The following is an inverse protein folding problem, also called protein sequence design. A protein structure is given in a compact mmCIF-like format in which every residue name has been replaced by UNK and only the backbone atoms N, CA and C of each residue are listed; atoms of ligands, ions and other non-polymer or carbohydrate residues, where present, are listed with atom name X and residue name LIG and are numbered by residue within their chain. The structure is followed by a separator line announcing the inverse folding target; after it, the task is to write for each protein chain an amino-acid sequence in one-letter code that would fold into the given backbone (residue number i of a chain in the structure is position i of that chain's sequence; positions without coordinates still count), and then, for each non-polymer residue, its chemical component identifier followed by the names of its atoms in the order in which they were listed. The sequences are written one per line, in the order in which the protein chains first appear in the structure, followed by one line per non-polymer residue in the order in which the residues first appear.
data_IF_895427356464
#
_entry.id   IF_895427356464
#
_cell.length_a   1.000
_cell.length_b   1.000
_cell.length_c   1.000
_cell.angle_alpha   90.00
_cell.angle_beta   90.00
_cell.angle_gamma   90.00
#
_symmetry.space_group_name_H-M   'P 1'
#
loop_
_entity.id
_entity.type
_entity.pdbx_description
1 polymer ?
#
# COMPACT_ATOMS: atom_id res chain seq x y z
N UNK A 1 -49.93 -11.87 20.64
CA UNK A 1 -48.50 -11.81 20.77
C UNK A 1 -47.75 -12.65 20.21
N UNK A 2 -47.96 -13.37 18.43
CA UNK A 2 -46.90 -14.13 18.21
C UNK A 2 -46.19 -13.19 16.93
N UNK A 3 -46.83 -11.61 16.56
CA UNK A 3 -45.85 -10.84 15.57
C UNK A 3 -44.40 -10.29 16.01
N UNK A 4 -44.43 -9.78 17.34
CA UNK A 4 -43.19 -9.27 17.85
C UNK A 4 -41.66 -10.29 17.51
N UNK A 5 -42.14 -11.42 17.54
CA UNK A 5 -40.96 -12.11 17.15
C UNK A 5 -39.88 -12.20 15.73
N UNK A 6 -40.87 -11.60 15.01
CA UNK A 6 -40.22 -11.68 13.21
C UNK A 6 -39.14 -10.45 13.44
N UNK A 7 -39.59 -9.41 13.78
CA UNK A 7 -38.77 -7.97 13.29
C UNK A 7 -37.37 -8.24 13.68
N UNK A 8 -36.99 -8.85 15.13
CA UNK A 8 -36.05 -8.67 15.62
C UNK A 8 -34.84 -9.93 14.91
N UNK A 9 -35.40 -10.33 13.90
CA UNK A 9 -34.39 -11.36 12.95
C UNK A 9 -34.06 -11.00 11.64
N UNK A 10 -34.88 -9.61 11.05
CA UNK A 10 -34.57 -8.93 10.06
C UNK A 10 -33.21 -7.62 9.87
N UNK A 11 -33.53 -7.16 11.66
CA UNK A 11 -32.17 -6.28 11.96
C UNK A 11 -30.42 -7.08 11.88
N UNK A 12 -30.71 -7.72 12.19
CA UNK A 12 -29.18 -9.06 12.31
C UNK A 12 -29.22 -9.50 10.78
N UNK A 13 -29.64 -9.38 9.41
CA UNK A 13 -29.38 -9.75 8.41
C UNK A 13 -28.60 -8.55 7.73
N UNK A 14 -28.94 -7.43 8.18
CA UNK A 14 -28.38 -6.04 7.71
C UNK A 14 -27.37 -5.30 8.27
N UNK A 15 -26.04 -6.23 9.04
CA UNK A 15 -25.01 -6.20 9.39
C UNK A 15 -24.73 -5.55 7.94
N UNK A 16 -23.48 -4.12 7.84
CA UNK A 16 -22.81 -3.68 6.39
C UNK A 16 -21.55 -4.41 6.88
N UNK A 17 -20.94 -4.46 5.95
CA UNK A 17 -19.52 -5.14 6.29
C UNK A 17 -18.42 -4.56 6.12
N UNK A 18 -18.23 -4.07 7.63
CA UNK A 18 -17.15 -2.84 8.18
C UNK A 18 -16.22 -3.31 7.13
N UNK A 19 -15.73 -2.31 5.82
CA UNK A 19 -14.47 -2.90 5.50
C UNK A 19 -13.54 -2.55 6.05
N UNK A 20 -12.59 -3.04 6.82
CA UNK A 20 -11.44 -2.48 8.17
C UNK A 20 -10.26 -1.64 6.85
N UNK A 21 -10.01 -0.63 7.44
CA UNK A 21 -8.93 0.20 7.15
C UNK A 21 -7.40 -0.39 6.92
N UNK A 22 -6.72 -0.51 6.23
CA UNK A 22 -5.41 -0.91 6.20
C UNK A 22 -4.25 -0.08 6.72
N UNK A 23 -3.96 -0.28 7.58
CA UNK A 23 -2.37 0.36 8.22
C UNK A 23 -1.42 -0.27 8.44
N UNK A 24 -0.20 0.27 7.61
CA UNK A 24 1.07 -0.36 7.51
C UNK A 24 2.26 0.43 8.05
N UNK A 25 3.09 -0.04 9.25
CA UNK A 25 4.36 0.66 9.79
C UNK A 25 5.73 0.12 8.88
N UNK A 26 6.54 1.01 8.75
CA UNK A 26 8.08 0.46 8.21
C UNK A 26 8.81 1.23 8.84
N UNK A 27 10.34 0.95 9.14
CA UNK A 27 11.23 1.31 9.94
C UNK A 27 12.68 1.77 9.03
N UNK A 28 12.49 1.06 8.00
CA UNK A 28 13.47 1.25 7.16
C UNK A 28 13.36 1.50 6.00
N UNK A 29 13.81 2.49 4.96
CA UNK A 29 13.19 2.87 3.56
C UNK A 29 15.02 2.38 3.14
N UNK A 30 14.90 2.04 1.81
CA UNK A 30 15.90 1.77 0.20
C UNK A 30 15.81 2.48 -0.79
N UNK A 31 16.41 3.14 -1.28
CA UNK A 31 16.24 3.64 -2.60
C UNK A 31 17.19 3.14 -3.53
N UNK A 32 16.94 2.50 -4.53
CA UNK A 32 17.74 2.17 -5.67
C UNK A 32 17.52 2.84 -7.02
N UNK A 33 18.67 2.82 -7.51
CA UNK A 33 18.45 2.78 -9.33
C UNK A 33 18.45 1.34 -10.18
N UNK A 34 17.75 1.24 -10.74
CA UNK A 34 17.69 -0.07 -11.83
C UNK A 34 18.92 0.07 -12.58
N UNK A 35 19.80 -0.99 -13.10
CA UNK A 35 21.08 -0.87 -13.78
C UNK A 35 20.61 -2.04 -14.88
N UNK A 36 19.81 -1.67 -16.16
CA UNK A 36 20.45 -2.56 -17.14
C UNK A 36 21.38 -3.67 -17.56
N UNK A 37 22.57 -2.84 -17.52
CA UNK A 37 23.70 -3.57 -18.02
C UNK A 37 24.07 -4.82 -16.86
N UNK A 38 23.51 -4.77 -15.30
CA UNK A 38 23.68 -6.01 -14.72
C UNK A 38 22.52 -6.74 -14.32
N UNK A 39 20.64 -6.01 -14.53
CA UNK A 39 19.85 -6.73 -14.37
C UNK A 39 20.20 -6.90 -12.94
N UNK A 40 20.28 -5.37 -12.65
CA UNK A 40 20.20 -5.50 -11.02
C UNK A 40 19.48 -4.33 -10.06
N UNK A 41 19.36 -4.12 -9.00
CA UNK A 41 19.00 -2.78 -8.46
C UNK A 41 20.32 -2.23 -7.62
N UNK A 42 21.15 -1.24 -8.04
CA UNK A 42 21.82 -0.28 -7.36
C UNK A 42 21.68 0.47 -6.39
N UNK A 43 21.74 -0.07 -5.17
CA UNK A 43 21.42 0.65 -3.89
C UNK A 43 22.03 1.98 -3.77
N UNK A 44 21.28 3.03 -3.81
CA UNK A 44 21.85 4.21 -3.62
C UNK A 44 21.46 5.03 -2.30
N UNK A 45 20.76 4.64 -1.20
CA UNK A 45 20.65 5.30 0.10
C UNK A 45 19.97 3.86 0.87
N UNK A 46 20.25 3.83 1.74
CA UNK A 46 19.60 3.31 2.49
C UNK A 46 19.74 4.00 4.09
N UNK A 47 18.23 4.15 5.09
CA UNK A 47 17.92 5.16 6.08
C UNK A 47 16.63 4.28 6.98
N UNK A 48 17.07 4.20 8.34
CA UNK A 48 16.06 4.12 9.23
C UNK A 48 15.40 5.19 9.24
N UNK A 49 13.95 4.87 8.69
CA UNK A 49 12.95 5.98 9.19
C UNK A 49 11.64 5.44 8.65
N UNK A 50 11.24 5.54 10.27
CA UNK A 50 9.99 5.17 10.42
C UNK A 50 8.69 5.78 9.59
N UNK A 51 7.78 5.27 8.76
CA UNK A 51 6.76 5.84 8.22
C UNK A 51 5.44 4.80 7.90
N UNK A 52 4.60 5.60 7.99
CA UNK A 52 2.98 5.00 7.84
C UNK A 52 2.54 5.21 6.76
N UNK A 53 1.78 3.82 6.51
CA UNK A 53 0.81 3.79 5.04
C UNK A 53 -0.76 3.22 5.59
N UNK A 54 -1.48 4.23 5.05
CA UNK A 54 -2.92 3.94 5.19
C UNK A 54 -3.95 3.90 3.74
N UNK A 55 -4.31 2.61 3.79
CA UNK A 55 -5.27 2.30 2.33
C UNK A 55 -6.81 2.53 2.93
N UNK A 56 -7.56 3.19 2.37
CA UNK A 56 -8.97 3.20 2.81
C UNK A 56 -9.44 1.69 2.36
N UNK A 57 -10.62 1.27 2.92
CA UNK A 57 -11.50 0.48 2.99
C UNK A 57 -11.47 -0.16 1.30
N UNK A 58 -11.30 0.45 0.62
CA UNK A 58 -11.55 0.31 -0.81
C UNK A 58 -9.97 -0.19 -1.75
N UNK A 59 -8.69 0.44 -1.07
CA UNK A 59 -7.92 0.34 -1.87
C UNK A 59 -7.68 1.16 -2.92
N UNK A 60 -8.76 2.66 -2.53
CA UNK A 60 -8.73 3.71 -4.02
C UNK A 60 -7.66 4.77 -3.71
N UNK A 61 -7.63 4.85 -2.57
CA UNK A 61 -6.81 6.00 -1.81
C UNK A 61 -5.33 4.99 -0.64
N UNK A 62 -4.37 5.71 -1.16
CA UNK A 62 -3.30 5.42 -0.10
C UNK A 62 -2.75 6.48 0.84
N UNK A 63 -2.36 6.83 2.00
CA UNK A 63 -1.78 8.14 2.45
C UNK A 63 -0.44 7.67 3.18
N UNK A 64 0.66 8.35 2.63
CA UNK A 64 2.19 8.09 3.44
C UNK A 64 2.44 9.05 4.23
N UNK A 65 2.55 8.38 5.64
CA UNK A 65 3.10 9.53 6.68
C UNK A 65 4.15 9.66 6.74
N UNK A 66 4.99 10.06 6.81
CA UNK A 66 6.58 10.43 7.02
C UNK A 66 6.77 11.92 8.03
N UNK A 67 8.57 11.40 8.50
CA UNK A 67 8.49 12.27 9.56
C UNK A 67 8.30 13.72 8.98
N UNK A 68 8.68 14.08 7.73
CA UNK A 68 8.63 15.62 6.80
C UNK A 68 7.07 15.99 6.28
N UNK A 69 6.28 15.21 6.43
CA UNK A 69 4.68 15.59 5.91
C UNK A 69 4.18 13.89 5.67
N UNK A 70 3.12 15.16 4.66
CA UNK A 70 2.01 13.58 4.53
C UNK A 70 1.98 13.60 2.64
N UNK A 71 2.11 12.42 1.98
CA UNK A 71 1.54 12.48 1.04
C UNK A 71 0.11 11.51 0.78
N UNK A 72 -0.44 11.51 -0.39
CA UNK A 72 -1.43 11.36 -0.81
C UNK A 72 -1.63 10.00 -2.12
N UNK A 73 -2.08 9.03 -1.84
CA UNK A 73 -1.93 8.44 -3.50
C UNK A 73 -3.33 8.13 -4.30
N UNK A 74 -3.95 8.24 -5.41
CA UNK A 74 -5.19 7.12 -6.04
C UNK A 74 -4.40 6.54 -6.31
N UNK A 75 -4.70 5.00 -5.98
CA UNK A 75 -4.80 4.44 -5.74
C UNK A 75 -5.67 2.87 -6.75
N UNK A 76 -5.09 2.44 -7.74
CA UNK A 76 -6.48 1.20 -8.70
C UNK A 76 -5.68 -0.17 -8.41
N UNK A 77 -5.72 -1.07 -7.87
CA UNK A 77 -5.50 -2.29 -8.00
C UNK A 77 -5.66 -2.63 -9.58
N UNK A 78 -4.43 -3.22 -10.27
CA UNK A 78 -4.24 -3.84 -11.29
C UNK A 78 -4.46 -5.41 -11.27
N UNK A 79 -3.27 -6.00 -10.28
CA UNK A 79 -3.39 -7.47 -10.41
C UNK A 79 -2.84 -7.82 -8.86
N UNK A 80 -3.24 -9.05 -8.59
CA UNK A 80 -2.38 -10.11 -7.64
C UNK A 80 -2.20 -10.81 -8.09
N UNK A 81 -0.26 -10.33 -7.99
CA UNK A 81 0.68 -12.02 -8.60
C UNK A 81 0.81 -13.27 -7.90
N UNK A 82 -0.09 -14.03 -7.80
CA UNK A 82 -0.19 -15.28 -7.27
C UNK A 82 1.44 -15.90 -6.82
N UNK A 83 2.32 -15.85 -7.91
CA UNK A 83 3.34 -16.84 -7.69
C UNK A 83 4.61 -15.96 -6.66
N UNK A 84 4.48 -14.41 -6.54
CA UNK A 84 5.18 -13.62 -5.40
C UNK A 84 4.20 -13.57 -4.32
N UNK A 85 2.76 -13.57 -4.10
CA UNK A 85 2.00 -13.38 -3.62
C UNK A 85 1.89 -11.48 -3.22
N UNK A 86 1.87 -10.88 -3.91
CA UNK A 86 2.33 -9.63 -3.96
C UNK A 86 0.64 -8.68 -4.74
N UNK A 87 0.63 -7.83 -4.40
CA UNK A 87 -0.41 -6.70 -4.85
C UNK A 87 0.11 -6.11 -5.59
N UNK A 88 -0.12 -5.55 -6.68
CA UNK A 88 0.18 -4.47 -7.32
C UNK A 88 -1.09 -3.50 -7.91
N UNK A 89 -0.53 -2.31 -7.40
CA UNK A 89 -1.37 -1.18 -7.51
C UNK A 89 -0.99 0.08 -8.81
N UNK A 90 -1.38 0.77 -9.77
CA UNK A 90 -1.21 2.23 -9.73
C UNK A 90 -1.22 3.05 -8.97
N UNK A 91 -0.37 3.76 -8.83
CA UNK A 91 -0.48 4.80 -7.82
C UNK A 91 -0.31 6.34 -8.39
N UNK A 92 -0.99 7.52 -8.46
CA UNK A 92 -0.86 8.31 -8.70
C UNK A 92 -0.36 9.47 -7.58
N UNK A 93 0.38 9.82 -7.54
CA UNK A 93 0.22 10.98 -6.00
C UNK A 93 -0.24 12.51 -6.24
N UNK A 94 -0.44 12.78 -5.23
CA UNK A 94 -1.51 14.45 -5.09
C UNK A 94 -0.41 15.55 -5.99
N UNK A 95 0.72 15.29 -6.15
CA UNK A 95 1.65 15.99 -7.29
C UNK A 95 1.67 15.55 -8.71
N UNK A 96 0.69 14.54 -8.91
CA UNK A 96 0.48 13.68 -10.51
C UNK A 96 1.59 12.63 -11.09
N UNK A 97 2.95 12.66 -10.16
CA UNK A 97 3.67 11.23 -10.30
C UNK A 97 3.04 10.14 -10.03
N UNK A 98 3.61 9.09 -11.32
CA UNK A 98 2.74 7.89 -11.62
C UNK A 98 3.67 6.52 -10.92
N UNK A 99 3.62 5.75 -9.92
CA UNK A 99 4.35 4.93 -9.29
C UNK A 99 3.31 3.47 -9.76
N UNK A 100 4.24 2.54 -10.12
CA UNK A 100 4.05 0.86 -9.77
C UNK A 100 4.19 0.64 -8.24
N UNK A 101 3.54 0.77 -7.71
CA UNK A 101 3.67 0.61 -6.13
C UNK A 101 2.89 -1.37 -5.85
N UNK A 102 3.45 -1.57 -5.51
CA UNK A 102 3.93 -3.25 -4.58
C UNK A 102 3.52 -3.67 -3.43
N UNK A 103 2.48 -4.20 -2.79
CA UNK A 103 2.70 -4.25 -1.49
C UNK A 103 2.65 -6.00 -1.33
N UNK A 104 3.64 -6.09 -0.99
CA UNK A 104 4.40 -8.02 -0.41
C UNK A 104 4.22 -7.94 1.24
N UNK A 105 3.19 -8.99 1.20
CA UNK A 105 3.02 -8.85 2.88
C UNK A 105 4.27 -9.94 3.35
N UNK A 106 3.98 -10.92 2.22
CA UNK A 106 5.24 -12.12 2.65
C UNK A 106 6.68 -11.95 2.93
N UNK A 107 7.02 -10.63 2.12
CA UNK A 107 8.19 -10.53 2.27
C UNK A 107 8.42 -9.10 3.13
N UNK A 108 7.24 -8.77 3.40
CA UNK A 108 7.29 -7.58 4.65
C UNK A 108 7.25 -6.15 4.09
N UNK A 109 7.31 -5.60 2.50
CA UNK A 109 7.72 -4.73 1.45
C UNK A 109 6.48 -4.42 0.98
N UNK A 110 6.85 -2.93 0.86
CA UNK A 110 6.14 -1.66 0.42
C UNK A 110 6.82 -1.15 -0.50
N UNK A 111 6.80 -1.23 -2.18
CA UNK A 111 7.81 -0.68 -3.07
C UNK A 111 6.88 0.37 -4.13
N UNK A 112 7.20 1.35 -4.26
CA UNK A 112 7.24 2.48 -5.36
C UNK A 112 8.60 2.03 -6.45
N UNK A 113 7.51 1.80 -7.05
CA UNK A 113 8.94 1.52 -8.88
C UNK A 113 8.17 2.63 -10.11
N UNK A 114 9.40 3.37 -10.25
CA UNK A 114 8.80 5.02 -11.22
C UNK A 114 9.66 4.98 -11.94
N UNK A 115 9.98 6.08 -13.27
CA UNK A 115 10.96 6.59 -14.24
C UNK A 115 10.99 8.31 -13.21
N UNK A 116 12.34 8.36 -13.37
CA UNK A 116 12.37 10.02 -12.91
C UNK A 116 12.91 10.79 -14.46
N UNK A 117 12.55 12.09 -14.25
CA UNK A 117 12.55 12.66 -15.18
C UNK A 117 13.49 12.60 -16.30
N UNK A 118 15.02 11.90 -15.82
CA UNK A 118 15.87 10.92 -17.04
C UNK A 118 15.61 10.19 -17.48
N UNK A 119 13.94 9.17 -17.31
CA UNK A 119 14.00 8.00 -17.50
C UNK A 119 14.18 6.83 -17.14
N UNK A 120 15.31 7.16 -15.85
CA UNK A 120 16.15 6.22 -15.13
C UNK A 120 14.73 5.24 -14.41
N UNK A 121 15.03 4.26 -14.50
CA UNK A 121 13.94 3.24 -13.22
C UNK A 121 14.50 3.33 -11.91
N UNK A 122 13.13 3.70 -11.11
CA UNK A 122 14.44 4.21 -9.37
C UNK A 122 12.79 3.34 -8.48
N UNK A 123 14.02 2.70 -7.44
CA UNK A 123 13.01 1.93 -6.69
C UNK A 123 13.03 3.07 -5.10
N UNK A 124 11.87 2.70 -4.65
CA UNK A 124 11.96 3.16 -3.14
C UNK A 124 10.90 2.17 -2.24
N UNK A 125 11.65 1.47 -1.60
CA UNK A 125 11.44 -0.26 -0.52
C UNK A 125 11.57 0.42 0.74
N UNK A 126 10.24 -0.28 1.38
CA UNK A 126 10.30 0.14 2.78
C UNK A 126 9.97 -1.06 3.23
N UNK A 127 10.53 -1.83 4.48
CA UNK A 127 10.23 -2.89 5.19
C UNK A 127 9.17 -2.55 6.16
N UNK A 128 8.24 -3.57 5.96
CA UNK A 128 7.42 -3.53 6.79
C UNK A 128 7.24 -3.63 8.23
N UNK A 129 7.22 -3.56 9.79
CA UNK A 129 7.41 -3.78 11.06
C UNK A 129 5.89 -4.18 11.14
N UNK A 130 4.95 -3.42 11.01
CA UNK A 130 3.66 -4.12 11.07
C UNK A 130 2.46 -3.79 10.47
N UNK A 131 1.50 -4.94 10.45
CA UNK A 131 0.33 -4.70 9.26
C UNK A 131 -0.70 -4.48 10.83
N UNK A 132 -1.69 -3.64 10.37
CA UNK A 132 -3.29 -3.74 11.64
C UNK A 132 -3.97 -3.47 10.13
N UNK A 133 -5.30 -3.97 10.04
CA UNK A 133 -6.50 -4.39 9.55
C UNK A 133 -7.28 -3.67 10.57
N UNK A 134 -7.42 -1.99 10.60
CA UNK A 134 -8.57 -1.88 11.75
C UNK A 134 -9.81 -1.81 11.43
N UNK A 135 -10.79 -2.43 12.25
CA UNK A 135 -12.14 -3.00 12.49
C UNK A 135 -12.89 -1.90 12.19
#
# INVERSE_FOLDING_TARGET
MKNTLKIFILIFAWSPSLKAQTKISSEKRICGVWSDLRNEWDIVNKEENSTTFEFNENYTFLTHFTSSGLSIFKTRLQKYDEKNRSYNFEAISDSGNKYNLIVDYEKKKIRFIYKDEHEKTRLVQHDIKTLVFAD
#
